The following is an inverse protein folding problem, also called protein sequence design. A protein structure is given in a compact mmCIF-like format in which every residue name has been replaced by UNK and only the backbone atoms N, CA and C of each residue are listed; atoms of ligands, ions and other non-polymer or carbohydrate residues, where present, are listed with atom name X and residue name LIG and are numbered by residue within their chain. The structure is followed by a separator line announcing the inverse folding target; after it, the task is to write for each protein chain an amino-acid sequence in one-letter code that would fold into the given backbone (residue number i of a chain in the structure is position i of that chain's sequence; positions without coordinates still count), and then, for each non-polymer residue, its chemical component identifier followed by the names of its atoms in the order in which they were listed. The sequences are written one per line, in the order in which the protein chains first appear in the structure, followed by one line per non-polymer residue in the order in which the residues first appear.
data_IF_014936527607
#
_entry.id   IF_014936527607
#
_cell.length_a   1.000
_cell.length_b   1.000
_cell.length_c   1.000
_cell.angle_alpha   90.00
_cell.angle_beta   90.00
_cell.angle_gamma   90.00
#
_symmetry.space_group_name_H-M   'P 1'
#
loop_
_entity.id
_entity.type
_entity.pdbx_description
1 polymer ?
#
# COMPACT_ATOMS: atom_id res chain seq x y z
N UNK A 1 -18.84 5.05 6.13
CA UNK A 1 -19.73 4.86 6.82
C UNK A 1 -21.26 6.18 6.45
N UNK A 2 -20.97 6.38 5.21
CA UNK A 2 -21.93 7.76 4.50
C UNK A 2 -23.14 7.16 3.72
N UNK A 3 -22.64 5.64 3.47
CA UNK A 3 -23.22 4.22 2.48
C UNK A 3 -23.17 5.26 1.40
N UNK A 4 -21.81 6.06 0.79
CA UNK A 4 -22.14 6.19 -0.41
C UNK A 4 -20.33 5.95 -0.82
N UNK A 5 -20.00 5.06 -2.07
CA UNK A 5 -18.95 4.45 -2.64
C UNK A 5 -18.01 5.62 -2.77
N UNK A 6 -16.60 5.48 -2.54
CA UNK A 6 -15.73 6.50 -3.01
C UNK A 6 -14.91 5.47 -3.55
N UNK A 7 -13.84 6.63 -4.28
CA UNK A 7 -13.08 5.52 -5.37
C UNK A 7 -11.81 6.40 -4.98
N UNK A 8 -10.55 5.61 -4.94
CA UNK A 8 -9.23 6.15 -4.63
C UNK A 8 -8.42 5.78 -5.74
N UNK A 9 -7.58 7.37 -6.10
CA UNK A 9 -6.61 7.12 -6.94
C UNK A 9 -5.37 7.31 -6.79
N UNK A 10 -4.49 6.21 -7.28
CA UNK A 10 -3.02 6.66 -6.73
C UNK A 10 -2.42 7.21 -7.55
N UNK A 11 -1.35 8.00 -7.42
CA UNK A 11 -0.97 9.22 -8.55
C UNK A 11 0.55 9.08 -8.85
N UNK A 12 1.10 7.88 -9.72
CA UNK A 12 2.67 8.21 -9.72
C UNK A 12 3.46 9.88 -10.35
N UNK A 13 4.51 10.17 -9.67
CA UNK A 13 4.79 11.35 -10.15
C UNK A 13 4.61 12.81 -9.15
N UNK A 14 3.63 12.41 -8.10
CA UNK A 14 2.90 13.50 -7.07
C UNK A 14 4.14 14.38 -6.60
N UNK A 15 5.21 14.06 -6.73
CA UNK A 15 6.80 14.26 -6.00
C UNK A 15 7.13 15.82 -7.00
N UNK A 16 6.86 15.70 -8.43
CA UNK A 16 7.13 17.22 -9.58
C UNK A 16 6.32 17.32 -10.12
N UNK A 17 4.80 16.81 -9.99
CA UNK A 17 4.09 17.00 -10.86
C UNK A 17 2.76 17.49 -10.17
N UNK A 18 2.14 18.46 -10.23
CA UNK A 18 1.27 18.68 -8.70
C UNK A 18 -0.30 17.57 -9.02
N UNK A 19 0.23 16.29 -8.81
CA UNK A 19 -1.08 15.13 -9.40
C UNK A 19 -1.32 14.61 -8.21
N UNK A 20 -1.80 14.97 -6.79
CA UNK A 20 -2.09 14.60 -5.68
C UNK A 20 -2.65 13.08 -5.54
N UNK A 21 -2.04 12.15 -5.01
CA UNK A 21 -3.16 11.16 -4.35
C UNK A 21 -4.70 11.76 -4.58
N UNK A 22 -5.56 11.03 -4.41
CA UNK A 22 -7.34 11.11 -5.06
C UNK A 22 -8.23 10.24 -4.61
N UNK A 23 -8.90 11.13 -3.77
CA UNK A 23 -10.45 10.23 -3.34
C UNK A 23 -11.38 11.03 -3.63
N UNK A 24 -12.40 10.25 -4.39
CA UNK A 24 -13.73 10.79 -4.61
C UNK A 24 -14.73 10.24 -4.55
N UNK A 25 -15.88 11.21 -4.28
CA UNK A 25 -17.32 10.43 -3.79
C UNK A 25 -18.16 10.32 -4.83
N UNK A 26 -18.63 8.92 -4.91
CA UNK A 26 -19.38 8.45 -6.04
C UNK A 26 -20.81 8.14 -5.37
N UNK A 27 -21.46 9.23 -5.59
CA UNK A 27 -22.93 9.47 -5.02
C UNK A 27 -24.08 9.26 -6.19
N UNK A 28 -24.98 8.29 -5.85
CA UNK A 28 -25.89 7.36 -7.20
C UNK A 28 -26.68 9.02 -7.75
N UNK A 29 -26.63 9.13 -9.07
CA UNK A 29 -27.11 10.00 -10.47
C UNK A 29 -26.35 11.61 -9.87
N UNK A 30 -25.41 11.23 -9.39
CA UNK A 30 -24.44 12.71 -9.44
C UNK A 30 -22.94 12.77 -9.91
N UNK A 31 -22.46 13.57 -10.00
CA UNK A 31 -21.42 14.06 -11.06
C UNK A 31 -20.42 13.48 -9.65
N UNK A 32 -18.88 12.75 -10.10
CA UNK A 32 -18.17 12.89 -9.22
C UNK A 32 -17.94 13.55 -8.43
N UNK A 33 -17.04 13.85 -7.08
CA UNK A 33 -17.03 14.81 -6.32
C UNK A 33 -15.62 14.40 -5.77
N UNK A 34 -14.37 15.46 -5.83
CA UNK A 34 -13.08 14.69 -5.02
C UNK A 34 -13.24 15.37 -3.67
N UNK A 35 -13.00 15.07 -2.83
CA UNK A 35 -12.79 15.18 -1.64
C UNK A 35 -11.52 15.70 -0.97
N UNK A 36 -11.77 17.49 -0.37
CA UNK A 36 -10.92 18.31 -0.37
C UNK A 36 -10.53 18.25 1.54
N UNK A 37 -9.49 19.17 1.59
CA UNK A 37 -8.79 19.04 2.67
C UNK A 37 -9.77 19.22 3.99
N UNK A 38 -10.69 20.06 3.78
CA UNK A 38 -11.36 20.79 4.87
C UNK A 38 -12.92 19.77 4.92
N UNK A 39 -12.63 19.10 3.96
CA UNK A 39 -13.49 17.39 4.46
C UNK A 39 -13.01 16.26 5.01
N UNK A 40 -11.46 16.86 5.35
CA UNK A 40 -10.80 15.53 6.37
C UNK A 40 -9.68 14.99 5.52
N UNK A 41 -9.84 14.83 3.66
CA UNK A 41 -9.20 14.20 2.77
C UNK A 41 -7.67 14.79 3.50
N UNK A 42 -6.40 14.16 3.83
CA UNK A 42 -5.13 14.77 3.04
C UNK A 42 -4.43 13.71 2.07
N UNK A 43 -4.43 14.35 0.80
CA UNK A 43 -3.21 13.53 0.20
C UNK A 43 -2.13 13.14 0.52
N UNK A 44 -1.54 11.69 -0.06
CA UNK A 44 0.07 11.86 0.44
C UNK A 44 0.77 12.29 -0.74
N UNK A 45 1.97 12.47 -0.61
CA UNK A 45 3.08 13.16 -1.14
C UNK A 45 3.85 11.61 -1.59
N UNK A 46 3.36 10.85 -2.49
CA UNK A 46 4.18 9.44 -2.64
C UNK A 46 4.32 9.10 -4.17
N UNK A 47 5.33 8.46 -4.66
CA UNK A 47 5.22 7.97 -6.11
C UNK A 47 4.20 6.67 -5.70
N UNK A 48 2.74 7.06 -6.16
CA UNK A 48 2.03 5.71 -5.74
C UNK A 48 1.62 4.97 -7.23
N UNK A 49 1.45 3.83 -7.23
CA UNK A 49 1.58 3.14 -8.64
C UNK A 49 0.38 1.71 -8.17
N UNK A 50 0.77 1.19 -7.08
CA UNK A 50 -0.26 -0.21 -6.39
C UNK A 50 -1.37 0.21 -5.27
N UNK A 51 -2.97 0.26 -5.24
CA UNK A 51 -3.47 0.07 -4.41
C UNK A 51 -4.30 -1.32 -3.94
N UNK A 52 -3.95 -1.98 -2.75
CA UNK A 52 -4.59 -2.59 -2.29
C UNK A 52 -5.48 -2.97 -1.44
N UNK A 53 -6.93 -2.82 -0.73
CA UNK A 53 -7.38 -3.13 0.44
C UNK A 53 -8.29 -3.94 1.21
N UNK A 54 -7.89 -4.27 2.22
CA UNK A 54 -8.75 -5.09 3.26
C UNK A 54 -8.67 -4.84 4.91
N UNK A 55 -10.03 -5.41 5.14
CA UNK A 55 -10.43 -4.70 6.17
C UNK A 55 -9.34 -5.74 7.35
N UNK A 56 -8.44 -5.33 7.35
CA UNK A 56 -7.38 -6.04 8.63
C UNK A 56 -7.31 -6.69 9.75
N UNK A 57 -8.54 -5.56 10.74
CA UNK A 57 -8.78 -6.05 11.96
C UNK A 57 -10.26 -6.26 12.36
N UNK A 58 -11.15 -6.42 11.13
CA UNK A 58 -12.84 -6.94 11.42
C UNK A 58 -13.49 -5.76 11.68
N UNK A 59 -12.71 -4.76 11.84
CA UNK A 59 -14.55 -3.32 12.29
C UNK A 59 -15.05 -3.00 11.03
N UNK A 60 -15.39 -3.51 9.89
CA UNK A 60 -15.66 -3.52 8.87
C UNK A 60 -14.93 -2.27 7.73
N UNK A 61 -14.34 -1.71 8.09
CA UNK A 61 -13.53 -0.57 7.57
C UNK A 61 -12.48 -1.07 7.07
N UNK A 62 -12.17 -1.12 5.47
CA UNK A 62 -10.53 -1.08 4.98
C UNK A 62 -9.93 -0.18 5.27
N UNK A 63 -8.49 -1.06 5.47
CA UNK A 63 -7.26 -0.42 5.32
C UNK A 63 -6.96 -0.57 3.90
N UNK A 64 -6.21 1.03 3.52
CA UNK A 64 -5.67 0.85 2.04
C UNK A 64 -3.85 0.76 2.52
N UNK A 65 -3.55 0.11 1.59
CA UNK A 65 -2.48 -0.49 1.19
C UNK A 65 -1.72 0.56 -0.65
N UNK A 66 -1.05 1.23 0.11
CA UNK A 66 -0.42 2.03 -1.15
C UNK A 66 1.06 1.63 -1.48
N UNK A 67 1.56 1.45 -2.22
CA UNK A 67 2.68 0.91 -3.19
C UNK A 67 3.44 2.29 -3.83
N UNK A 68 4.77 2.37 -3.45
CA UNK A 68 5.34 3.58 -3.55
C UNK A 68 7.03 3.25 -4.17
N UNK A 69 7.88 4.53 -4.86
CA UNK A 69 9.37 4.27 -5.25
C UNK A 69 9.86 4.05 -3.55
N UNK A 70 9.63 4.50 -2.64
CA UNK A 70 9.88 4.44 -1.63
C UNK A 70 9.56 3.84 -0.05
N UNK A 71 8.76 4.67 0.62
CA UNK A 71 8.19 4.13 1.74
C UNK A 71 6.72 3.78 1.17
N UNK A 72 5.94 2.57 1.39
CA UNK A 72 4.75 1.98 1.47
C UNK A 72 4.06 2.57 2.30
N UNK A 73 2.43 3.00 2.45
CA UNK A 73 1.81 3.35 3.03
C UNK A 73 0.60 2.48 3.50
N UNK A 74 0.18 2.11 5.09
CA UNK A 74 -0.78 1.01 5.04
C UNK A 74 -1.58 2.70 6.18
N UNK A 75 -2.90 2.64 4.93
CA UNK A 75 -3.62 3.13 5.62
C UNK A 75 -4.80 3.01 6.49
N UNK A 76 -4.86 3.56 7.41
CA UNK A 76 -6.19 2.78 8.31
C UNK A 76 -7.62 4.46 8.66
N UNK A 77 -8.29 4.07 8.52
CA UNK A 77 -9.94 5.69 8.77
C UNK A 77 -9.44 5.93 10.66
N UNK A 78 -9.86 6.84 10.47
CA UNK A 78 -9.85 7.23 11.83
C UNK A 78 -11.04 6.90 12.57
N UNK A 79 -10.88 6.26 13.72
CA UNK A 79 -12.07 5.62 14.92
C UNK A 79 -13.35 7.02 14.63
N UNK A 80 -14.27 6.13 14.95
CA UNK A 80 -15.37 7.10 14.54
C UNK A 80 -15.36 8.26 13.82
N UNK A 81 -14.47 8.67 12.81
CA UNK A 81 -14.57 10.04 11.94
C UNK A 81 -15.57 9.37 10.78
N UNK A 82 -16.57 11.01 11.11
CA UNK A 82 -17.50 11.20 9.67
C UNK A 82 -17.22 11.70 8.33
N UNK A 83 -15.42 11.89 8.06
CA UNK A 83 -15.06 12.29 7.34
C UNK A 83 -13.68 11.28 7.33
N UNK A 84 -13.01 11.41 5.36
CA UNK A 84 -12.09 10.38 5.30
C UNK A 84 -10.91 11.03 5.75
N UNK A 85 -10.89 10.80 6.86
CA UNK A 85 -9.40 11.33 7.61
C UNK A 85 -8.70 9.79 7.85
N UNK A 86 -7.57 9.88 7.50
CA UNK A 86 -6.43 8.69 7.26
C UNK A 86 -5.51 8.59 8.23
N UNK A 87 -4.95 7.25 8.92
CA UNK A 87 -3.69 8.01 9.70
C UNK A 87 -2.81 6.92 8.83
N UNK A 88 -1.35 6.89 8.86
CA UNK A 88 -0.59 6.01 8.49
C UNK A 88 -0.18 5.08 9.30
N UNK A 89 -0.43 3.76 9.29
CA UNK A 89 0.17 2.75 10.23
C UNK A 89 0.86 2.18 10.12
N UNK A 90 1.39 1.61 8.46
CA UNK A 90 2.89 1.35 8.21
C UNK A 90 3.79 1.00 8.95
N UNK A 91 4.22 1.76 9.37
CA UNK A 91 5.87 1.50 10.63
C UNK A 91 5.43 0.67 11.32
N UNK A 92 4.12 0.93 12.54
CA UNK A 92 3.34 0.03 13.06
C UNK A 92 2.89 -0.93 13.16
N UNK A 93 2.47 -1.14 11.72
CA UNK A 93 1.98 -2.95 11.77
C UNK A 93 3.41 -3.64 10.85
N UNK A 94 4.64 -2.97 10.83
CA UNK A 94 6.19 -3.32 10.02
C UNK A 94 5.55 -3.90 8.60
N UNK A 95 4.87 -2.72 7.59
CA UNK A 95 4.65 -3.08 6.54
C UNK A 95 5.18 -1.60 5.46
N UNK A 96 5.96 -0.75 5.89
CA UNK A 96 7.23 -0.51 5.48
C UNK A 96 8.06 -0.97 5.06
N UNK A 97 8.45 -2.34 4.46
CA UNK A 97 9.40 -3.22 4.18
C UNK A 97 9.83 -2.76 3.14
N UNK A 98 11.09 -2.62 2.70
CA UNK A 98 11.43 -2.15 1.28
C UNK A 98 11.72 -3.67 0.38
N UNK A 99 12.40 -4.43 1.39
CA UNK A 99 12.72 -5.66 0.52
C UNK A 99 12.58 -6.83 1.99
N UNK A 100 12.55 -8.11 1.66
CA UNK A 100 13.47 -8.88 2.20
C UNK A 100 14.55 -8.98 2.49
N UNK A 101 14.99 -9.34 3.66
CA UNK A 101 16.59 -8.67 4.34
C UNK A 101 17.53 -9.88 3.77
N UNK A 102 17.82 -9.50 2.36
CA UNK A 102 18.87 -10.77 2.38
C UNK A 102 20.44 -10.38 1.10
N UNK A 103 20.45 -9.20 1.59
CA UNK A 103 21.94 -8.51 1.65
C UNK A 103 22.35 -7.32 1.29
N UNK A 104 23.57 -6.82 0.94
CA UNK A 104 23.79 -5.25 1.47
C UNK A 104 23.39 -4.21 1.12
N UNK A 105 22.92 -4.18 -0.21
CA UNK A 105 21.87 -3.13 -0.52
C UNK A 105 20.29 -2.23 0.09
N UNK A 106 20.76 -1.19 0.97
CA UNK A 106 20.46 -0.57 1.86
C UNK A 106 19.34 1.26 1.17
N UNK A 107 19.59 0.99 -0.26
CA UNK A 107 18.92 1.84 -0.83
C UNK A 107 17.37 1.49 -0.94
N UNK A 108 16.27 2.31 -0.60
CA UNK A 108 15.11 1.85 -1.08
C UNK A 108 14.80 1.20 -1.99
N UNK A 109 12.99 0.34 -2.41
CA UNK A 109 12.90 0.05 -3.63
C UNK A 109 11.74 0.64 -3.99
N UNK A 110 11.76 -0.05 -5.41
CA UNK A 110 10.39 -0.10 -5.87
C UNK A 110 9.13 -0.91 -5.61
N UNK A 111 8.16 -0.63 -4.96
CA UNK A 111 6.93 -1.21 -5.30
C UNK A 111 5.77 -0.92 -6.52
N UNK A 112 5.22 -1.76 -6.98
CA UNK A 112 4.36 -1.68 -8.43
C UNK A 112 3.40 -1.89 -7.80
N UNK A 113 2.59 -3.66 -7.34
CA UNK A 113 1.67 -4.12 -6.99
C UNK A 113 1.36 -4.81 -5.70
N UNK A 114 0.13 -4.87 -5.28
CA UNK A 114 0.29 -5.47 -3.84
C UNK A 114 -1.43 -5.73 -4.03
N UNK A 115 -0.96 -6.89 -2.63
CA UNK A 115 -2.27 -7.38 -3.00
C UNK A 115 -2.43 -8.52 -1.47
N UNK A 116 -4.09 -8.66 -0.84
CA UNK A 116 -3.82 -8.96 -0.14
C UNK A 116 -4.50 -10.63 0.25
N UNK A 117 -4.40 -11.41 0.63
CA UNK A 117 -5.09 -12.34 0.57
C UNK A 117 -4.41 -13.55 1.97
N UNK A 118 -5.05 -14.48 2.56
CA UNK A 118 -4.56 -15.15 3.51
C UNK A 118 -4.20 -16.31 2.94
N UNK A 119 -2.69 -16.46 2.76
CA UNK A 119 -1.41 -17.63 2.15
C UNK A 119 -1.47 -18.72 2.79
N UNK A 120 -1.52 -18.77 4.17
CA UNK A 120 -1.36 -20.23 5.31
C UNK A 120 -2.34 -20.28 5.78
N UNK A 121 -3.13 -19.47 5.35
CA UNK A 121 -4.95 -19.98 5.76
C UNK A 121 -4.90 -20.29 7.33
N UNK A 122 -4.56 -18.88 7.87
CA UNK A 122 -4.74 -18.85 8.98
C UNK A 122 -6.04 -18.18 9.93
N UNK A 123 -6.68 -17.36 8.53
CA UNK A 123 -7.57 -16.72 9.04
C UNK A 123 -7.56 -15.02 8.98
N UNK A 124 -5.68 -15.15 8.82
CA UNK A 124 -5.48 -13.38 8.54
C UNK A 124 -4.92 -12.97 6.74
N UNK A 125 -5.45 -12.13 6.54
CA UNK A 125 -4.51 -11.44 5.65
C UNK A 125 -3.39 -11.11 5.52
N UNK A 126 -3.00 -12.06 4.34
CA UNK A 126 -1.32 -11.55 4.42
C UNK A 126 -1.35 -10.91 3.59
N UNK A 127 0.10 -10.12 3.05
CA UNK A 127 0.43 -9.20 1.83
C UNK A 127 1.21 -9.46 0.74
N UNK A 128 1.02 -9.71 -0.26
CA UNK A 128 2.29 -9.58 -1.39
C UNK A 128 2.62 -8.35 -1.90
N UNK A 129 3.66 -8.08 -2.54
CA UNK A 129 3.98 -6.69 -2.83
C UNK A 129 5.09 -7.25 -4.20
N UNK A 130 4.60 -6.93 -5.25
CA UNK A 130 5.80 -7.04 -6.72
C UNK A 130 6.81 -5.65 -6.66
N UNK A 131 7.94 -6.19 -6.90
CA UNK A 131 9.05 -5.10 -7.07
C UNK A 131 9.46 -5.23 -7.84
N UNK A 132 10.64 -4.03 -8.20
CA UNK A 132 11.02 -3.86 -9.47
C UNK A 132 11.55 -2.54 -9.56
N UNK A 133 12.82 -2.33 -9.69
CA UNK A 133 13.15 -1.12 -10.46
C UNK A 133 13.07 -0.82 -12.42
N UNK A 134 13.04 0.13 -12.60
CA UNK A 134 12.77 0.27 -14.21
C UNK A 134 14.20 0.09 -14.59
N UNK A 135 15.30 1.07 -14.22
CA UNK A 135 16.65 1.32 -14.45
C UNK A 135 17.59 1.15 -13.29
N UNK A 136 18.54 0.87 -13.06
CA UNK A 136 19.83 1.58 -12.09
C UNK A 136 19.28 2.62 -11.96
N UNK A 137 18.72 3.07 -10.98
CA UNK A 137 19.25 4.72 -10.07
C UNK A 137 19.97 4.57 -8.76
N UNK A 138 21.05 5.87 -8.62
CA UNK A 138 21.87 5.69 -7.56
C UNK A 138 21.33 5.42 -6.21
N UNK A 139 19.86 6.19 -6.24
CA UNK A 139 19.12 6.16 -4.77
C UNK A 139 18.93 5.23 -4.53
N UNK A 140 18.20 4.01 -5.42
CA UNK A 140 17.62 3.12 -5.27
C UNK A 140 17.66 1.74 -5.58
N UNK A 141 17.68 0.58 -4.93
CA UNK A 141 17.82 -0.79 -4.52
C UNK A 141 18.22 -1.38 -6.31
N UNK A 142 18.90 -1.40 -6.73
CA UNK A 142 18.89 -2.43 -8.21
C UNK A 142 18.34 -3.55 -8.33
N UNK A 143 18.52 -4.34 -7.13
CA UNK A 143 17.58 -5.37 -7.22
C UNK A 143 16.40 -5.81 -5.91
N UNK A 144 15.68 -5.99 -6.64
CA UNK A 144 14.05 -5.20 -5.63
C UNK A 144 13.01 -6.59 -4.89
N UNK A 145 13.59 -7.62 -4.40
CA UNK A 145 13.06 -8.78 -4.43
C UNK A 145 11.53 -8.47 -3.84
N UNK A 146 10.53 -8.83 -4.24
CA UNK A 146 9.15 -8.88 -3.80
C UNK A 146 9.01 -9.58 -2.35
N UNK A 147 8.37 -8.86 -2.25
CA UNK A 147 7.95 -9.44 -0.29
C UNK A 147 6.48 -9.73 -0.20
N UNK A 148 6.88 -10.98 0.98
CA UNK A 148 5.26 -11.89 1.57
C UNK A 148 5.19 -11.12 2.74
N UNK A 149 4.55 -10.34 3.51
CA UNK A 149 4.04 -10.19 4.61
C UNK A 149 3.41 -11.15 5.56
N UNK A 150 3.54 -11.93 6.05
CA UNK A 150 2.17 -12.46 6.76
C UNK A 150 2.32 -11.70 8.17
N UNK A 151 0.47 -11.64 8.11
CA UNK A 151 -0.06 -11.04 9.22
C UNK A 151 -0.02 -11.74 10.53
N UNK A 152 0.80 -11.27 11.47
CA UNK A 152 0.37 -11.97 12.52
C UNK A 152 -0.96 -11.51 13.68
N UNK A 153 -0.99 -12.56 14.37
CA UNK A 153 -1.87 -12.00 15.69
C UNK A 153 -2.35 -11.05 16.40
N UNK A 154 -0.84 -10.46 16.74
CA UNK A 154 -1.11 -8.99 17.34
C UNK A 154 -1.57 -7.41 16.25
N UNK A 155 -1.79 -8.47 14.84
CA UNK A 155 -1.75 -7.55 14.00
C UNK A 155 -0.77 -6.82 13.30
N UNK A 156 0.61 -7.34 13.42
CA UNK A 156 1.75 -6.83 12.84
C UNK A 156 1.96 -7.79 11.99
N UNK A 157 3.12 -7.17 10.76
CA UNK A 157 3.45 -7.80 9.18
C UNK A 157 5.06 -8.81 9.69
N UNK A 158 5.24 -9.67 9.42
CA UNK A 158 6.68 -10.46 8.99
C UNK A 158 6.90 -10.59 7.63
N UNK A 159 8.44 -10.41 7.44
CA UNK A 159 8.63 -10.45 6.04
C UNK A 159 8.95 -12.64 5.97
N UNK A 160 8.33 -12.94 4.66
CA UNK A 160 8.34 -14.48 4.85
C UNK A 160 8.58 -14.89 3.14
N UNK A 161 8.76 -13.47 2.81
CA UNK A 161 9.60 -13.85 1.08
C UNK A 161 10.09 -14.63 0.58
N UNK A 162 11.55 -14.37 1.27
CA UNK A 162 12.66 -15.22 0.94
C UNK A 162 12.31 -16.61 1.62
N UNK A 163 11.67 -16.86 2.85
CA UNK A 163 11.51 -18.25 3.30
C UNK A 163 10.19 -19.27 2.21
N UNK A 164 8.87 -18.58 1.90
CA UNK A 164 8.33 -18.70 0.69
C UNK A 164 8.64 -18.95 -0.34
N UNK A 165 10.06 -18.70 -1.08
CA UNK A 165 10.99 -18.55 -2.14
C UNK A 165 10.21 -17.73 -3.82
N UNK A 166 9.54 -16.36 -2.98
CA UNK A 166 9.04 -15.75 -3.53
C UNK A 166 9.44 -14.23 -3.98
N UNK A 167 10.45 -14.34 -3.11
CA UNK A 167 11.47 -12.98 -2.94
C UNK A 167 12.21 -12.75 -4.97
N UNK A 168 11.56 -12.91 -6.00
CA UNK A 168 12.41 -12.98 -7.22
C UNK A 168 12.91 -11.38 -7.24
N UNK A 169 14.66 -11.14 -7.85
CA UNK A 169 14.96 -10.50 -7.80
C UNK A 169 15.00 -9.71 -9.48
N UNK A 170 13.56 -10.42 -10.13
CA UNK A 170 13.27 -10.16 -11.41
C UNK A 170 12.38 -8.94 -11.66
N UNK A 171 12.32 -7.83 -12.49
CA UNK A 171 11.44 -6.70 -12.66
C UNK A 171 9.86 -7.41 -12.62
N UNK A 172 9.34 -7.24 -11.46
CA UNK A 172 7.88 -7.54 -11.93
C UNK A 172 6.90 -6.29 -11.70
N UNK A 173 6.10 -6.26 -12.46
CA UNK A 173 5.36 -4.82 -12.14
C UNK A 173 3.49 -5.53 -11.72
N UNK A 174 3.07 -6.44 -11.64
CA UNK A 174 1.96 -7.16 -11.71
C UNK A 174 2.04 -8.94 -11.07
N UNK A 175 1.13 -8.98 -10.31
CA UNK A 175 0.66 -10.38 -9.43
C UNK A 175 -0.54 -10.69 -9.43
N UNK A 176 -0.66 -11.79 -8.74
CA UNK A 176 -1.65 -12.29 -8.24
C UNK A 176 -1.78 -13.69 -7.38
N UNK A 177 -2.62 -13.67 -6.43
CA UNK A 177 -2.25 -14.67 -5.56
C UNK A 177 -3.59 -15.59 -5.63
#
# INVERSE_FOLDING_TARGET
RSGVASLRVSNDREYYKAGQEQLWQLAPGAAPKLYTAEQGWKPLQIWGMGIASHDLDGDGLPEVFLTSMSDNKLQQLDAGAARPSYRDIAFKRGATAHRPYIGGDVHPSTAWHAQFADVNHDGRADLFIVKGNISAMPDFAAQDPNNLLLQRADGTFAEAGQLANVASFKRGRGGML
#
